data_IF_175617692984
#
_entry.id   IF_175617692984
#
_cell.length_a   1.000
_cell.length_b   1.000
_cell.length_c   1.000
_cell.angle_alpha   90.00
_cell.angle_beta   90.00
_cell.angle_gamma   90.00
#
_symmetry.space_group_name_H-M   'P 1'
#
loop_
_entity.id
_entity.type
_entity.pdbx_description
1 polymer ?
#
# COMPACT_ATOMS: atom_id res chain seq x y z
N UNK A 1 18.37 -37.01 16.62
CA UNK A 1 18.82 -35.72 16.78
C UNK A 1 18.37 -35.21 15.68
N UNK A 2 17.56 -33.89 16.06
CA UNK A 2 17.58 -32.85 15.07
C UNK A 2 18.67 -32.02 14.61
N UNK A 3 18.76 -31.88 13.56
CA UNK A 3 19.67 -31.20 13.01
C UNK A 3 19.47 -29.26 13.42
N UNK A 4 20.25 -28.84 13.93
CA UNK A 4 20.03 -26.93 14.19
C UNK A 4 19.56 -25.97 12.63
N UNK A 5 18.67 -26.90 12.02
CA UNK A 5 18.00 -25.50 11.20
C UNK A 5 18.00 -24.21 11.84
N UNK A 6 18.46 -23.19 10.89
CA UNK A 6 18.60 -22.03 11.50
C UNK A 6 17.14 -21.17 11.60
N UNK A 7 17.48 -21.03 12.52
CA UNK A 7 16.05 -20.24 13.14
C UNK A 7 15.52 -19.41 12.14
N UNK A 8 15.77 -18.48 11.85
CA UNK A 8 15.22 -17.86 10.73
C UNK A 8 14.55 -18.59 9.62
N UNK A 9 15.40 -19.80 8.88
CA UNK A 9 14.74 -20.60 8.37
C UNK A 9 13.68 -21.63 8.33
N UNK A 10 13.49 -21.69 9.74
CA UNK A 10 12.17 -22.62 10.28
C UNK A 10 11.05 -21.28 11.08
N UNK A 11 11.52 -20.65 10.74
CA UNK A 11 10.52 -19.62 10.72
C UNK A 11 9.97 -19.22 9.57
N UNK A 12 10.86 -18.70 9.10
CA UNK A 12 9.81 -18.63 7.51
C UNK A 12 9.13 -20.11 6.55
N UNK A 13 9.64 -20.74 6.73
CA UNK A 13 9.17 -22.40 6.36
C UNK A 13 7.97 -22.35 7.27
N UNK A 14 7.86 -22.01 8.51
CA UNK A 14 6.33 -22.53 9.50
C UNK A 14 5.58 -21.02 8.89
N UNK A 15 5.55 -19.89 8.46
CA UNK A 15 5.03 -18.95 8.46
C UNK A 15 4.60 -19.23 7.10
N UNK A 16 5.53 -19.44 5.92
CA UNK A 16 4.74 -19.99 4.39
C UNK A 16 3.76 -21.09 4.70
N UNK A 17 3.65 -21.83 5.89
CA UNK A 17 2.80 -23.26 5.59
C UNK A 17 1.53 -22.50 6.41
N UNK A 18 1.28 -21.47 7.07
CA UNK A 18 0.07 -20.96 7.94
C UNK A 18 -0.27 -19.86 6.76
N UNK A 19 -1.50 -20.14 6.21
CA UNK A 19 -2.60 -19.34 5.39
C UNK A 19 -3.06 -18.10 5.94
N UNK A 20 -2.98 -18.10 7.83
CA UNK A 20 -3.06 -17.04 8.13
C UNK A 20 -2.40 -15.73 7.84
N UNK A 21 -0.98 -16.56 8.29
CA UNK A 21 0.34 -15.83 8.44
C UNK A 21 0.65 -15.13 6.96
N UNK A 22 0.10 -15.69 5.90
CA UNK A 22 0.70 -15.83 4.38
C UNK A 22 -0.03 -14.61 4.07
N UNK A 23 -1.79 -14.65 4.48
CA UNK A 23 -2.88 -13.07 4.13
C UNK A 23 -2.04 -11.86 4.46
N UNK A 24 -1.58 -11.82 5.91
CA UNK A 24 -0.90 -10.93 6.52
C UNK A 24 -0.03 -10.10 5.60
N UNK A 25 1.09 -11.37 5.25
CA UNK A 25 2.36 -10.75 4.10
C UNK A 25 1.58 -10.56 3.30
N UNK A 26 0.67 -10.83 2.33
CA UNK A 26 -0.01 -10.28 1.43
C UNK A 26 -0.47 -8.74 1.23
N UNK A 27 -0.91 -8.45 2.62
CA UNK A 27 -1.52 -7.30 2.73
C UNK A 27 -0.65 -6.37 2.60
N UNK A 28 0.23 -6.08 3.46
CA UNK A 28 1.50 -6.02 3.69
C UNK A 28 2.44 -5.70 2.70
N UNK A 29 2.63 -6.62 1.68
CA UNK A 29 3.06 -6.42 0.28
C UNK A 29 2.32 -5.51 -0.50
N UNK A 30 1.38 -5.40 -0.57
CA UNK A 30 -0.16 -4.73 -1.05
C UNK A 30 0.22 -3.23 -1.06
N UNK A 31 0.49 -3.01 0.29
CA UNK A 31 0.72 -1.58 0.70
C UNK A 31 1.61 -0.74 0.33
N UNK A 32 2.93 -1.68 0.67
CA UNK A 32 4.30 -1.65 -0.12
C UNK A 32 4.01 -1.29 -1.43
N UNK A 33 3.38 -1.97 -2.53
CA UNK A 33 3.38 -1.81 -3.99
C UNK A 33 2.76 -0.58 -4.43
N UNK A 34 1.84 -0.19 -3.57
CA UNK A 34 0.14 0.79 -3.34
C UNK A 34 1.17 1.76 -3.59
N UNK A 35 2.15 1.84 -2.15
CA UNK A 35 3.11 3.30 -1.99
C UNK A 35 3.72 3.41 -3.14
N UNK A 36 4.59 2.32 -3.61
CA UNK A 36 5.74 2.61 -4.71
C UNK A 36 4.99 3.00 -6.09
N UNK A 37 3.67 2.66 -6.30
CA UNK A 37 3.18 2.98 -7.38
C UNK A 37 2.19 4.36 -7.31
N UNK A 38 2.49 4.85 -6.01
CA UNK A 38 1.33 5.75 -5.40
C UNK A 38 2.16 7.41 -6.35
N UNK A 39 2.86 7.57 -6.91
CA UNK A 39 3.30 8.93 -7.67
C UNK A 39 2.83 8.60 -9.14
N UNK A 40 2.68 7.32 -9.59
CA UNK A 40 2.09 6.84 -10.87
C UNK A 40 0.76 6.56 -11.43
N UNK A 41 -0.20 6.39 -9.62
CA UNK A 41 -0.92 6.32 -10.19
C UNK A 41 -2.56 7.46 -9.83
N UNK A 42 -1.50 8.55 -8.59
CA UNK A 42 -2.10 9.39 -8.12
C UNK A 42 -1.35 10.64 -7.88
N UNK A 43 -0.55 11.09 -9.13
CA UNK A 43 0.63 12.08 -9.41
C UNK A 43 0.30 13.51 -8.63
N UNK A 44 -0.80 13.76 -7.89
CA UNK A 44 -0.76 14.89 -7.30
C UNK A 44 -0.59 15.32 -5.98
N UNK A 45 0.34 16.31 -5.11
CA UNK A 45 0.81 16.00 -4.26
C UNK A 45 -0.68 16.61 -3.12
N UNK A 46 -1.23 15.48 -2.23
CA UNK A 46 -1.94 15.52 -1.11
C UNK A 46 -2.08 16.87 -0.38
N UNK A 47 -0.43 17.58 0.06
CA UNK A 47 -0.42 18.06 0.81
C UNK A 47 -0.88 19.77 0.04
N UNK A 48 -0.83 19.59 -1.04
CA UNK A 48 -0.90 21.29 -1.56
C UNK A 48 -2.32 21.18 -2.00
N UNK A 49 -3.14 22.20 -1.42
CA UNK A 49 -4.00 22.53 -1.01
C UNK A 49 -4.30 24.10 -1.82
N UNK A 50 -4.98 23.83 -3.40
CA UNK A 50 -4.92 25.22 -3.94
C UNK A 50 -6.37 26.02 -3.54
N UNK A 51 -6.08 27.20 -2.69
CA UNK A 51 -7.26 27.79 -2.38
C UNK A 51 -8.16 28.50 -3.54
N UNK A 52 -7.53 28.33 -4.50
CA UNK A 52 -8.18 29.59 -5.71
C UNK A 52 -9.44 28.32 -6.45
N UNK A 53 -9.19 27.08 -6.13
CA UNK A 53 -9.96 26.09 -6.29
C UNK A 53 -11.02 25.74 -5.68
N UNK A 54 -11.37 26.20 -4.11
CA UNK A 54 -12.19 25.62 -3.27
C UNK A 54 -13.85 25.94 -3.72
N UNK A 55 -13.75 26.41 -4.38
CA UNK A 55 -15.38 27.04 -5.34
C UNK A 55 -15.51 26.42 -6.58
N UNK A 56 -14.61 26.03 -6.96
CA UNK A 56 -14.63 25.14 -8.35
C UNK A 56 -15.67 24.17 -8.82
N UNK A 57 -16.55 24.84 -10.12
CA UNK A 57 -17.63 23.97 -9.98
C UNK A 57 -17.02 22.83 -11.03
N UNK A 58 -18.26 21.31 -10.33
CA UNK A 58 -17.49 19.90 -11.10
C UNK A 58 -17.07 20.00 -12.20
N UNK A 59 -16.16 19.79 -12.95
CA UNK A 59 -15.09 19.13 -13.53
C UNK A 59 -14.54 17.86 -14.10
N UNK A 60 -14.41 17.52 -15.60
CA UNK A 60 -13.77 16.14 -15.88
C UNK A 60 -12.64 15.76 -15.01
N UNK A 61 -11.99 16.70 -14.44
CA UNK A 61 -10.68 16.83 -13.14
C UNK A 61 -10.82 16.57 -12.00
N UNK A 62 -12.28 17.25 -11.73
CA UNK A 62 -12.73 17.06 -10.44
C UNK A 62 -14.15 17.27 -10.48
N UNK A 63 -14.40 15.37 -10.34
CA UNK A 63 -16.27 15.27 -10.80
C UNK A 63 -17.04 15.85 -9.68
N UNK A 64 -15.83 15.90 -8.47
CA UNK A 64 -16.87 16.45 -7.27
C UNK A 64 -16.72 18.21 -6.73
N UNK A 65 -16.41 18.50 -7.99
CA UNK A 65 -15.48 20.27 -7.92
C UNK A 65 -14.24 20.18 -6.89
N UNK A 66 -13.67 21.28 -6.98
CA UNK A 66 -12.74 20.97 -5.77
C UNK A 66 -12.87 21.55 -4.36
N UNK A 67 -11.35 21.17 -3.45
CA UNK A 67 -11.81 20.87 -2.19
C UNK A 67 -10.63 22.36 -1.53
#
# INVERSE_FOLDING_TARGET
>A
MRRPTGLWRDVFYRLRRHRIGMIGVFIVGALILLGLLGPYLAPYDPNVMDFNMRFAPPSLAHPLGGD
#
